data_IF_052692499247
#
_entry.id   IF_052692499247
#
_cell.length_a   1.000
_cell.length_b   1.000
_cell.length_c   1.000
_cell.angle_alpha   90.00
_cell.angle_beta   90.00
_cell.angle_gamma   90.00
#
_symmetry.space_group_name_H-M   'P 1'
#
loop_
_entity.id
_entity.type
_entity.pdbx_description
1 polymer ?
#
# COMPACT_ATOMS: atom_id res chain seq x y z
N UNK A 1 25.01 34.00 -46.01
CA UNK A 1 25.06 33.13 -45.34
C UNK A 1 23.92 33.18 -44.36
N UNK A 2 22.97 32.02 -44.62
CA UNK A 2 22.05 31.69 -43.52
C UNK A 2 22.18 31.88 -42.35
N UNK A 3 21.65 32.02 -41.67
CA UNK A 3 20.97 32.43 -40.18
C UNK A 3 21.46 31.01 -39.58
N UNK A 4 22.08 30.88 -38.64
CA UNK A 4 22.26 29.48 -37.72
C UNK A 4 20.55 29.45 -37.01
N UNK A 5 19.43 28.68 -37.44
CA UNK A 5 18.75 28.56 -36.40
C UNK A 5 18.78 28.06 -35.50
N UNK A 6 18.38 28.82 -34.08
CA UNK A 6 18.71 28.87 -33.02
C UNK A 6 17.27 27.19 -32.60
N UNK A 7 18.14 25.97 -32.36
CA UNK A 7 17.56 25.24 -31.94
C UNK A 7 16.80 25.42 -31.03
N UNK A 8 15.02 25.38 -31.23
CA UNK A 8 13.97 25.22 -30.08
C UNK A 8 14.24 24.43 -28.83
N UNK A 9 14.74 25.05 -27.53
CA UNK A 9 15.15 24.16 -26.82
C UNK A 9 13.84 22.99 -26.51
N UNK A 10 14.18 22.20 -26.06
CA UNK A 10 13.82 20.66 -26.38
C UNK A 10 12.41 21.31 -24.95
N UNK A 11 11.25 20.83 -24.86
CA UNK A 11 10.11 20.95 -23.99
C UNK A 11 10.81 20.36 -22.31
N UNK A 12 10.77 21.23 -21.24
CA UNK A 12 11.25 20.46 -20.24
C UNK A 12 10.22 19.34 -20.18
N UNK A 13 10.71 18.28 -19.78
CA UNK A 13 9.55 17.04 -19.82
C UNK A 13 9.19 17.23 -18.12
N UNK A 14 9.75 17.74 -17.42
CA UNK A 14 9.18 17.74 -15.63
C UNK A 14 9.03 19.49 -15.34
N UNK A 15 7.84 19.54 -14.76
CA UNK A 15 7.55 20.91 -14.04
C UNK A 15 8.33 21.08 -13.13
N UNK A 16 8.67 21.95 -12.38
CA UNK A 16 9.60 22.65 -10.98
C UNK A 16 8.74 21.49 -10.12
N UNK A 17 9.26 20.72 -9.01
CA UNK A 17 9.35 19.82 -8.22
C UNK A 17 8.27 20.75 -7.20
N UNK A 18 7.06 20.13 -6.78
CA UNK A 18 6.72 20.99 -5.29
C UNK A 18 6.66 19.94 -4.55
N UNK A 19 7.63 19.91 -3.49
CA UNK A 19 7.68 19.28 -1.62
C UNK A 19 6.80 19.50 -0.82
N UNK A 20 6.17 18.17 -0.39
CA UNK A 20 5.47 17.94 0.45
C UNK A 20 6.01 17.41 1.88
N UNK A 21 5.94 18.01 2.84
CA UNK A 21 6.08 17.87 4.30
C UNK A 21 5.45 15.83 4.80
N UNK A 22 6.23 15.22 4.88
CA UNK A 22 5.35 14.15 5.70
C UNK A 22 6.39 13.89 7.08
N UNK A 23 5.43 12.64 7.89
CA UNK A 23 6.07 12.42 8.96
C UNK A 23 7.47 11.89 8.94
N UNK A 24 8.60 11.31 10.40
CA UNK A 24 9.49 10.93 10.11
C UNK A 24 10.29 9.67 9.37
N UNK A 25 11.01 9.44 8.32
CA UNK A 25 11.39 7.75 8.07
C UNK A 25 10.25 7.68 7.41
N UNK A 26 9.77 8.16 6.05
CA UNK A 26 9.06 7.62 5.19
C UNK A 26 9.69 6.12 4.97
N UNK A 27 8.76 5.43 4.80
CA UNK A 27 8.45 3.44 4.41
C UNK A 27 8.44 3.42 3.09
N UNK A 28 6.92 3.89 2.73
CA UNK A 28 6.35 3.45 1.93
C UNK A 28 5.26 4.48 1.28
N UNK A 29 5.45 4.47 0.10
CA UNK A 29 4.65 5.24 -0.89
C UNK A 29 3.81 4.74 -1.68
N UNK A 30 2.15 4.65 -1.68
CA UNK A 30 1.17 4.12 -2.98
C UNK A 30 0.44 5.04 -3.40
N UNK A 31 0.54 5.49 -4.48
CA UNK A 31 -1.03 6.22 -5.18
C UNK A 31 -1.84 5.34 -5.57
N UNK A 32 -3.21 5.96 -5.16
CA UNK A 32 -4.45 5.17 -5.65
C UNK A 32 -5.33 6.56 -5.41
N UNK A 33 -6.64 5.85 -6.61
CA UNK A 33 -7.65 6.90 -6.39
C UNK A 33 -8.63 6.60 -5.27
N UNK A 34 -8.49 7.20 -4.17
CA UNK A 34 -9.27 6.86 -2.56
C UNK A 34 -10.53 7.06 -2.31
N UNK A 35 -10.88 8.29 -3.25
CA UNK A 35 -11.78 9.47 -3.09
C UNK A 35 -12.85 9.02 -4.24
N UNK A 36 -12.48 8.18 -5.48
CA UNK A 36 -13.51 7.82 -6.82
C UNK A 36 -13.81 9.36 -7.72
N UNK A 37 -12.68 10.53 -7.39
CA UNK A 37 -12.52 11.57 -8.41
C UNK A 37 -12.24 11.48 -9.52
N UNK A 38 -11.14 10.40 -9.77
CA UNK A 38 -10.28 10.08 -10.82
C UNK A 38 -8.87 10.18 -10.74
N UNK A 39 -8.90 11.36 -9.70
CA UNK A 39 -7.07 11.93 -9.50
C UNK A 39 -6.85 10.69 -8.58
N UNK A 40 -5.47 10.17 -9.07
CA UNK A 40 -4.58 9.25 -7.77
C UNK A 40 -4.14 9.88 -6.87
N UNK A 41 -4.64 9.96 -5.46
CA UNK A 41 -4.33 10.29 -4.48
C UNK A 41 -2.94 9.62 -3.63
N UNK A 42 -2.25 10.09 -2.53
CA UNK A 42 -0.59 9.46 -2.03
C UNK A 42 -0.77 9.26 -0.96
N UNK A 43 -1.00 7.67 -0.54
CA UNK A 43 -0.29 7.25 1.01
C UNK A 43 1.08 7.03 1.34
N UNK A 44 1.49 7.68 2.24
CA UNK A 44 2.68 7.63 2.91
C UNK A 44 2.95 7.14 3.94
N UNK A 45 3.64 6.21 4.53
CA UNK A 45 3.91 5.43 6.03
C UNK A 45 4.95 5.94 6.51
N UNK A 46 5.31 6.83 7.72
CA UNK A 46 6.34 7.31 8.17
C UNK A 46 6.58 6.42 9.33
N UNK A 47 7.76 5.60 9.26
CA UNK A 47 7.79 4.12 10.34
C UNK A 47 8.05 4.93 11.68
N UNK A 48 9.41 6.17 11.80
CA UNK A 48 9.66 6.58 13.19
C UNK A 48 8.77 7.42 13.78
N UNK A 49 7.45 7.94 12.65
CA UNK A 49 6.41 9.01 13.52
C UNK A 49 5.53 8.02 13.79
N UNK A 50 5.04 6.85 13.41
CA UNK A 50 3.73 5.66 13.76
C UNK A 50 2.90 6.34 13.02
N UNK A 51 3.11 6.95 11.73
CA UNK A 51 1.83 7.84 10.82
C UNK A 51 1.58 7.21 9.44
N UNK A 52 0.49 7.34 9.23
CA UNK A 52 -0.11 7.54 7.41
C UNK A 52 -0.38 8.86 7.48
N UNK A 53 0.06 9.31 6.32
CA UNK A 53 0.52 10.54 5.99
C UNK A 53 -1.08 10.46 4.45
N UNK A 54 -2.01 11.11 4.45
CA UNK A 54 -2.61 10.94 3.19
C UNK A 54 -3.02 12.62 2.11
N UNK A 55 -2.60 12.27 1.58
CA UNK A 55 -2.46 13.37 0.13
C UNK A 55 -3.63 13.53 -0.89
N UNK A 56 -4.88 13.76 -0.59
CA UNK A 56 -5.82 13.86 -1.90
C UNK A 56 -5.32 14.80 -2.68
N UNK A 57 -5.88 14.39 -4.37
CA UNK A 57 -5.24 15.03 -5.45
C UNK A 57 -6.07 16.23 -5.66
N UNK A 58 -5.60 17.18 -6.11
CA UNK A 58 -6.77 18.61 -6.60
C UNK A 58 -6.87 18.45 -8.23
N UNK A 59 -6.27 17.19 -9.01
CA UNK A 59 -6.59 17.03 -10.30
C UNK A 59 -5.56 18.00 -11.01
N UNK A 60 -4.92 19.06 -10.54
CA UNK A 60 -3.75 19.83 -11.28
C UNK A 60 -2.35 19.60 -10.93
N UNK A 61 -1.65 18.37 -10.66
CA UNK A 61 -0.71 17.86 -10.08
C UNK A 61 -0.59 18.60 -8.77
N UNK A 62 -1.35 19.10 -7.81
CA UNK A 62 -1.07 19.14 -6.53
C UNK A 62 -2.02 18.51 -5.30
N UNK A 63 -1.48 18.67 -4.24
CA UNK A 63 -2.67 18.19 -3.45
C UNK A 63 -2.85 18.87 -2.13
N UNK A 64 -4.16 18.70 -1.77
CA UNK A 64 -4.63 19.10 -0.42
C UNK A 64 -3.68 18.69 0.70
N UNK A 65 -3.88 19.90 1.57
CA UNK A 65 -2.67 19.67 3.11
C UNK A 65 -3.32 18.07 3.55
N UNK A 66 -2.54 17.37 4.13
CA UNK A 66 -2.15 15.97 4.25
C UNK A 66 -3.12 15.57 5.50
N UNK A 67 -4.05 14.43 5.60
CA UNK A 67 -5.01 13.74 6.71
C UNK A 67 -3.19 13.44 7.46
N UNK A 68 -3.57 13.36 8.55
CA UNK A 68 -2.33 12.39 9.06
C UNK A 68 -3.05 11.48 10.29
N UNK A 69 -3.00 10.46 10.16
CA UNK A 69 -3.69 9.21 11.23
C UNK A 69 -2.28 8.56 11.92
N UNK A 70 -2.76 8.06 12.91
CA UNK A 70 -1.59 6.84 13.74
C UNK A 70 -2.01 5.49 12.87
N UNK A 71 -0.75 5.20 12.88
CA UNK A 71 -0.75 3.89 12.80
C UNK A 71 -0.04 3.23 13.99
N UNK A 72 -0.25 1.72 14.11
CA UNK A 72 0.92 0.55 14.77
C UNK A 72 2.32 1.22 15.07
N UNK A 73 3.60 0.35 16.03
CA UNK A 73 4.44 1.17 15.11
C UNK A 73 5.53 0.54 14.65
N UNK A 74 6.29 1.56 13.83
CA UNK A 74 6.94 1.10 12.85
C UNK A 74 6.15 0.89 11.51
N UNK A 75 5.31 1.44 11.17
CA UNK A 75 4.67 1.11 9.85
C UNK A 75 5.67 1.42 8.42
N UNK A 76 5.97 -0.17 8.00
CA UNK A 76 6.63 -0.38 6.49
C UNK A 76 6.02 -0.41 5.58
N UNK A 77 5.09 -1.26 5.44
CA UNK A 77 4.26 -1.61 3.67
C UNK A 77 2.75 -1.47 4.31
N UNK A 78 2.39 -0.73 2.73
CA UNK A 78 1.02 -0.50 3.35
C UNK A 78 0.07 -0.85 1.35
N UNK A 79 -1.13 -1.91 1.70
CA UNK A 79 -1.53 -2.12 0.31
C UNK A 79 -3.13 -1.55 0.54
N UNK A 80 -3.46 -1.15 -0.40
CA UNK A 80 -5.20 -0.72 -1.18
C UNK A 80 -6.11 -1.69 -1.42
N UNK A 81 -7.38 -1.59 -1.00
CA UNK A 81 -7.96 -2.24 -1.63
C UNK A 81 -9.87 -2.59 -1.01
N UNK A 82 -10.78 -2.92 -1.70
CA UNK A 82 -12.16 -2.80 -1.22
C UNK A 82 -12.11 -4.45 -0.54
N UNK A 83 -11.28 -4.05 0.85
CA UNK A 83 -11.82 -5.63 1.54
C UNK A 83 -12.94 -5.83 2.38
N UNK A 84 -14.10 -4.53 2.24
CA UNK A 84 -15.56 -4.86 3.06
C UNK A 84 -16.47 -5.06 1.85
N UNK A 85 -16.06 -4.84 0.33
CA UNK A 85 -17.08 -4.97 -0.74
C UNK A 85 -18.03 -3.82 -0.78
N UNK A 86 -17.60 -2.56 -0.11
CA UNK A 86 -18.68 -1.45 -0.58
C UNK A 86 -18.00 0.02 -1.87
N UNK A 87 -17.38 -1.06 -2.36
CA UNK A 87 -16.33 -0.22 -3.56
C UNK A 87 -15.43 0.81 -3.28
N UNK A 88 -15.72 1.68 -2.18
CA UNK A 88 -14.58 2.71 -1.22
C UNK A 88 -12.78 2.03 -1.02
N UNK A 89 -12.28 2.51 -1.46
CA UNK A 89 -10.57 1.72 -0.80
C UNK A 89 -10.63 1.92 0.41
N UNK A 90 -9.92 0.52 0.87
CA UNK A 90 -9.70 0.55 2.43
C UNK A 90 -8.06 0.57 1.95
N UNK A 91 -7.45 0.40 3.49
CA UNK A 91 -6.01 0.63 3.27
C UNK A 91 -5.29 -0.86 4.34
N UNK A 92 -4.58 -1.42 3.92
CA UNK A 92 -4.35 -2.19 5.39
C UNK A 92 -2.73 -1.95 5.41
N UNK A 93 -2.05 -1.56 7.14
CA UNK A 93 -0.61 -1.29 6.65
C UNK A 93 0.26 -2.67 8.00
N UNK A 94 1.16 -3.10 7.50
CA UNK A 94 2.08 -3.55 8.55
C UNK A 94 2.68 -2.86 9.21
N UNK A 95 2.35 -3.27 10.57
CA UNK A 95 2.90 -2.64 11.69
C UNK A 95 4.33 -3.50 12.25
N UNK A 96 5.38 -3.12 11.65
CA UNK A 96 6.75 -4.35 12.38
C UNK A 96 6.76 -4.03 13.55
N UNK A 97 6.81 -2.91 14.08
CA UNK A 97 6.93 -3.22 15.38
C UNK A 97 5.85 -3.58 16.57
N UNK A 98 4.82 -3.85 16.31
CA UNK A 98 3.98 -4.26 16.75
C UNK A 98 3.78 -5.95 16.47
N UNK A 99 4.08 -6.39 15.17
CA UNK A 99 3.78 -8.07 14.91
C UNK A 99 2.00 -7.85 14.50
N UNK A 100 1.54 -6.62 13.66
CA UNK A 100 0.26 -6.84 13.26
C UNK A 100 0.52 -6.08 12.06
N UNK A 101 -1.20 -6.22 11.27
CA UNK A 101 -1.78 -5.75 10.23
C UNK A 101 -2.43 -4.62 10.65
N UNK A 102 -2.70 -3.46 10.80
CA UNK A 102 -3.61 -2.35 10.53
C UNK A 102 -5.06 -2.43 9.17
N UNK A 103 -5.82 -2.83 9.68
CA UNK A 103 -7.40 -2.31 8.56
C UNK A 103 -7.88 -1.41 8.85
N UNK A 104 -7.52 -0.64 7.52
CA UNK A 104 -8.73 0.95 8.05
C UNK A 104 -9.58 1.15 6.86
N UNK A 105 -10.75 1.57 6.98
CA UNK A 105 -11.58 1.32 6.36
C UNK A 105 -11.87 2.30 5.53
N UNK A 106 -12.09 2.76 4.52
CA UNK A 106 -12.75 4.11 3.54
C UNK A 106 -14.41 4.56 3.78
N UNK A 107 -14.32 5.33 4.25
CA UNK A 107 -15.72 5.87 4.19
C UNK A 107 -16.34 6.77 2.85
N UNK A 108 -17.74 6.95 2.79
CA UNK A 108 -18.30 7.87 1.72
C UNK A 108 -17.92 9.03 1.99
N UNK A 109 -18.14 9.44 2.98
CA UNK A 109 -17.43 11.16 3.77
C UNK A 109 -15.87 11.21 3.39
N UNK A 110 -15.06 10.63 2.70
CA UNK A 110 -13.68 10.60 2.63
C UNK A 110 -13.10 10.52 4.14
N UNK A 111 -13.17 10.17 4.85
CA UNK A 111 -13.12 9.59 5.84
C UNK A 111 -12.27 8.30 5.85
N UNK A 112 -11.26 8.03 7.13
CA UNK A 112 -10.96 6.68 7.75
C UNK A 112 -11.12 6.04 8.65
N UNK A 113 -11.57 4.74 8.85
CA UNK A 113 -11.81 4.07 10.43
C UNK A 113 -11.05 2.82 10.32
N UNK A 114 -10.11 2.89 11.49
CA UNK A 114 -9.27 1.89 11.79
C UNK A 114 -10.38 0.72 12.06
N UNK A 115 -10.98 -0.38 11.53
CA UNK A 115 -11.42 -1.81 11.79
C UNK A 115 -10.88 -2.38 13.17
N UNK A 116 -9.93 -3.05 12.75
CA UNK A 116 -9.09 -4.20 13.24
C UNK A 116 -7.35 -4.33 12.86
N UNK A 117 -6.63 -4.53 13.87
CA UNK A 117 -5.79 -4.98 14.51
C UNK A 117 -4.98 -6.63 14.17
N UNK A 118 -4.93 -7.43 13.17
CA UNK A 118 -4.51 -8.23 12.78
C UNK A 118 -3.38 -8.89 13.44
N UNK A 119 -3.03 -9.85 14.55
CA UNK A 119 -1.80 -10.71 15.07
C UNK A 119 -1.33 -11.89 13.84
N UNK A 120 0.09 -10.80 12.91
CA UNK A 120 -0.23 -12.10 12.08
C UNK A 120 1.65 -12.63 12.53
N UNK A 121 2.38 -12.29 13.68
CA UNK A 121 3.60 -12.55 14.11
C UNK A 121 4.91 -11.58 14.39
N UNK A 122 5.56 -11.78 14.08
CA UNK A 122 7.13 -11.04 14.82
C UNK A 122 7.42 -10.33 13.30
N UNK A 123 7.65 -8.99 13.12
CA UNK A 123 8.18 -8.31 12.13
C UNK A 123 7.96 -8.56 11.48
N UNK A 124 6.39 -8.06 10.35
CA UNK A 124 5.68 -8.00 9.49
C UNK A 124 6.80 -7.17 8.20
N UNK A 125 7.35 -7.51 7.15
CA UNK A 125 7.78 -6.49 6.03
C UNK A 125 7.29 -5.74 5.06
N UNK A 126 6.66 -6.66 4.34
CA UNK A 126 5.57 -6.73 2.85
C UNK A 126 4.48 -7.55 2.76
N UNK A 127 3.37 -6.39 2.37
CA UNK A 127 2.41 -6.45 2.09
C UNK A 127 1.87 -7.02 0.65
N UNK A 128 0.96 -8.04 0.26
CA UNK A 128 0.32 -7.55 -1.13
C UNK A 128 -0.78 -8.34 -1.05
N UNK A 129 -1.80 -7.82 -1.95
CA UNK A 129 -3.60 -8.72 -2.04
C UNK A 129 -3.66 -8.97 -3.41
N UNK A 130 -4.68 -9.94 -3.00
CA UNK A 130 -4.82 -10.56 -4.34
C UNK A 130 -6.03 -12.01 -3.80
N UNK A 131 -7.05 -12.65 -4.86
CA UNK A 131 -7.84 -13.36 -3.92
C UNK A 131 -7.10 -14.67 -4.41
N UNK A 132 -6.91 -15.36 -3.18
CA UNK A 132 -5.60 -16.16 -3.58
C UNK A 132 -6.60 -17.98 -3.17
N UNK A 133 -7.83 -17.50 -3.01
CA UNK A 133 -8.55 -18.41 -2.96
C UNK A 133 -9.56 -19.04 -4.11
N UNK A 134 -9.90 -17.65 -5.02
CA UNK A 134 -10.94 -17.45 -6.09
C UNK A 134 -12.24 -17.22 -5.26
N UNK A 135 -12.35 -17.03 -4.05
CA UNK A 135 -13.76 -16.17 -3.83
C UNK A 135 -14.22 -15.20 -4.07
N UNK A 136 -13.92 -14.41 -4.38
CA UNK A 136 -14.27 -12.91 -5.01
C UNK A 136 -13.93 -11.68 -3.85
N UNK A 137 -13.31 -12.19 -2.99
CA UNK A 137 -12.80 -11.07 -1.82
C UNK A 137 -11.78 -11.15 -2.03
N UNK A 138 -10.74 -9.75 -1.76
CA UNK A 138 -9.21 -9.60 -1.58
C UNK A 138 -9.20 -9.97 0.03
N UNK A 139 -7.27 -10.76 -0.53
CA UNK A 139 -6.99 -11.21 0.84
C UNK A 139 -5.58 -10.70 1.06
N UNK A 140 -5.03 -11.03 1.80
CA UNK A 140 -3.85 -10.58 2.44
C UNK A 140 -2.52 -11.31 2.55
N UNK A 141 -1.49 -11.24 1.70
CA UNK A 141 -0.47 -12.15 1.81
C UNK A 141 0.96 -11.19 2.73
N UNK A 142 1.55 -11.89 3.84
CA UNK A 142 2.60 -10.77 4.90
C UNK A 142 3.79 -11.58 4.92
N UNK A 143 4.64 -11.08 4.25
CA UNK A 143 5.84 -11.43 4.76
C UNK A 143 6.45 -10.96 6.23
N UNK A 144 7.20 -12.00 7.18
CA UNK A 144 8.07 -11.90 7.89
C UNK A 144 9.04 -11.96 8.11
N UNK A 145 9.84 -11.14 8.50
CA UNK A 145 11.39 -11.06 8.75
C UNK A 145 12.16 -12.13 9.03
N UNK A 146 11.44 -13.62 9.39
CA UNK A 146 11.93 -14.49 10.09
C UNK A 146 11.11 -15.62 9.38
N UNK A 147 11.63 -16.16 8.37
CA UNK A 147 11.36 -17.16 7.12
C UNK A 147 10.25 -17.41 7.14
N UNK A 148 9.18 -16.53 7.12
CA UNK A 148 7.60 -17.13 6.87
C UNK A 148 6.73 -15.86 5.87
N UNK A 149 5.77 -16.63 5.19
CA UNK A 149 4.85 -15.99 4.70
C UNK A 149 3.45 -16.37 5.19
N UNK A 150 2.61 -15.13 5.91
CA UNK A 150 1.28 -15.65 6.17
C UNK A 150 -0.03 -14.96 5.01
N UNK A 151 -0.84 -15.86 4.77
CA UNK A 151 -1.83 -16.08 3.88
C UNK A 151 -3.17 -15.13 5.21
N UNK A 152 -3.79 -14.70 5.03
CA UNK A 152 -4.83 -14.13 5.55
C UNK A 152 -5.96 -13.96 4.63
N UNK A 153 -7.17 -15.10 4.67
CA UNK A 153 -8.19 -14.73 3.85
C UNK A 153 -9.22 -13.72 3.96
N UNK A 154 -9.85 -13.10 3.52
CA UNK A 154 -10.46 -11.73 3.27
C UNK A 154 -12.12 -12.49 3.66
N UNK A 155 -12.97 -11.97 4.55
CA UNK A 155 -14.39 -12.34 5.13
C UNK A 155 -15.25 -11.71 3.95
N UNK A 156 -14.93 -10.39 3.40
CA UNK A 156 -15.65 -9.73 2.73
C UNK A 156 -16.35 -8.69 3.29
N UNK A 157 -15.62 -7.98 4.97
CA UNK A 157 -16.57 -7.33 5.49
C UNK A 157 -15.57 -6.54 6.23
N UNK A 158 -14.31 -6.36 5.56
CA UNK A 158 -13.11 -6.01 6.04
C UNK A 158 -12.51 -6.82 7.67
N UNK A 159 -12.65 -7.88 7.47
CA UNK A 159 -12.28 -8.75 8.52
C UNK A 159 -11.81 -10.28 7.71
N UNK A 160 -10.09 -10.22 8.44
CA UNK A 160 -9.97 -11.57 8.05
C UNK A 160 -9.39 -12.58 8.82
N UNK A 161 -9.08 -14.17 8.20
CA UNK A 161 -8.77 -15.46 8.93
C UNK A 161 -7.35 -15.93 8.26
N UNK A 162 -6.56 -16.31 9.54
CA UNK A 162 -5.37 -16.77 8.99
C UNK A 162 -5.60 -18.11 8.15
N UNK A 163 -5.08 -18.03 6.89
CA UNK A 163 -5.16 -19.27 6.64
C UNK A 163 -4.09 -20.32 6.53
N UNK A 164 -2.96 -19.93 6.30
CA UNK A 164 -1.99 -20.52 6.15
C UNK A 164 -0.52 -19.90 6.54
N UNK A 165 0.40 -20.73 7.01
CA UNK A 165 1.45 -19.93 7.07
C UNK A 165 2.39 -20.79 6.51
N UNK A 166 3.23 -20.21 5.61
CA UNK A 166 4.49 -21.32 4.43
C UNK A 166 6.07 -20.79 5.17
N UNK A 167 6.50 -21.41 5.38
CA UNK A 167 8.17 -21.18 5.26
C UNK A 167 8.93 -20.42 4.22
N UNK A 168 8.88 -19.69 4.11
CA UNK A 168 10.16 -18.65 3.21
C UNK A 168 11.38 -18.87 3.34
N UNK A 169 12.27 -18.74 2.81
CA UNK A 169 13.88 -18.89 2.85
C UNK A 169 14.31 -17.76 2.57
N UNK A 170 15.42 -17.77 3.77
CA UNK A 170 15.95 -16.30 4.20
C UNK A 170 15.28 -15.03 4.75
N UNK A 171 15.65 -13.69 4.23
CA UNK A 171 15.00 -13.09 4.90
C UNK A 171 14.12 -11.89 3.71
N UNK A 172 12.51 -11.74 3.59
CA UNK A 172 12.07 -11.21 2.86
C UNK A 172 12.13 -10.04 2.52
N UNK A 173 12.29 -9.25 1.50
CA UNK A 173 12.39 -7.99 1.72
C UNK A 173 11.12 -7.42 0.48
N UNK A 174 11.07 -7.78 -0.38
CA UNK A 174 9.47 -7.17 -1.22
C UNK A 174 9.25 -8.62 -1.69
N UNK A 175 7.63 -8.20 -2.05
CA UNK A 175 6.55 -9.08 -2.44
C UNK A 175 5.96 -8.72 -3.76
N UNK A 176 5.43 -9.08 -4.70
CA UNK A 176 4.52 -8.39 -5.75
C UNK A 176 3.45 -9.94 -6.04
N UNK A 177 2.60 -9.68 -6.73
CA UNK A 177 1.44 -10.93 -7.26
C UNK A 177 1.39 -10.61 -8.49
N UNK A 178 1.23 -11.60 -9.17
CA UNK A 178 0.77 -11.76 -10.57
C UNK A 178 0.64 -13.26 -10.85
N UNK A 179 -0.07 -13.36 -12.36
CA UNK A 179 -0.55 -14.79 -12.63
C UNK A 179 1.23 -14.81 -13.92
N UNK A 180 1.86 -15.16 -13.38
CA UNK A 180 3.24 -15.77 -13.88
C UNK A 180 3.09 -17.29 -14.58
N UNK A 181 2.19 -17.78 -14.53
CA UNK A 181 2.11 -19.14 -15.30
C UNK A 181 1.31 -19.52 -16.37
N UNK A 182 -0.19 -18.44 -16.38
CA UNK A 182 -0.99 -17.90 -16.97
C UNK A 182 -2.14 -18.99 -16.45
N UNK A 183 -2.60 -19.55 -15.25
CA UNK A 183 -3.71 -20.22 -14.98
C UNK A 183 -4.56 -19.28 -14.41
N UNK A 184 -4.93 -18.52 -14.56
CA UNK A 184 -5.90 -16.98 -13.84
C UNK A 184 -5.84 -17.31 -12.00
N UNK A 185 -5.23 -17.77 -11.76
CA UNK A 185 -4.46 -17.41 -10.33
C UNK A 185 -3.46 -16.65 -10.32
N UNK A 186 -3.54 -15.94 -9.11
CA UNK A 186 -2.79 -14.97 -8.25
C UNK A 186 -1.69 -15.68 -8.03
N UNK A 187 -0.46 -16.01 -7.83
CA UNK A 187 0.89 -16.42 -7.76
C UNK A 187 1.50 -15.02 -7.11
N UNK A 188 2.55 -15.68 -6.24
CA UNK A 188 3.38 -14.43 -5.32
C UNK A 188 4.58 -15.29 -5.34
N UNK A 189 5.47 -13.57 -6.24
CA UNK A 189 6.71 -14.04 -5.95
C UNK A 189 7.42 -12.91 -4.80
N UNK A 190 8.34 -13.24 -4.53
CA UNK A 190 9.27 -12.62 -3.14
C UNK A 190 10.51 -12.59 -2.80
N UNK A 191 11.54 -11.57 -3.12
CA UNK A 191 12.99 -11.47 -2.96
C UNK A 191 13.18 -11.44 -1.54
N UNK A 192 14.33 -11.78 -1.82
CA UNK A 192 15.34 -12.57 -0.44
C UNK A 192 16.42 -11.12 -0.17
N UNK A 193 17.11 -11.26 0.60
CA UNK A 193 18.41 -10.48 0.74
C UNK A 193 19.23 -11.45 1.52
#
# INVERSE_FOLDING_TARGET
>A
LPACGQSKPAPDLFSLPVIYKVGKKPAELKARDMNQDGFPDILVCNSASNTLNYFEAIGDGTFKKPLTMKTGREPLALEVGDFNGDKIQDIAISNYGDGNISIILGQKDGLFKLKSNIKVGRLPIALATGDFNNDEKLDLAVTLRFDKLVVLLGVGDGSFKTAEIYKASGTPAYMTVGDFNNDNNPDIAIAFN
#
